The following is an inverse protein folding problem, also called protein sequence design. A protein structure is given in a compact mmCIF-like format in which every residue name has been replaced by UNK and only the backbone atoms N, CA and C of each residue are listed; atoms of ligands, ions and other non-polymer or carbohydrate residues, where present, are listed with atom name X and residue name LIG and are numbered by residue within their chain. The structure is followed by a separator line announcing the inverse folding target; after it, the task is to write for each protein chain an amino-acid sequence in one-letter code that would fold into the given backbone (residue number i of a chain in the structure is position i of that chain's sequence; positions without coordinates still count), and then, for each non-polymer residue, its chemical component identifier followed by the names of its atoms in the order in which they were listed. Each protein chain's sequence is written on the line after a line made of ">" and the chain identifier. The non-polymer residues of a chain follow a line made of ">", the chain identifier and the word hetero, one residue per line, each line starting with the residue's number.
data_IF_446378618895
#
_entry.id   IF_446378618895
#
_cell.length_a   1.000
_cell.length_b   1.000
_cell.length_c   1.000
_cell.angle_alpha   90.00
_cell.angle_beta   90.00
_cell.angle_gamma   90.00
#
_symmetry.space_group_name_H-M   'P 1'
#
loop_
_entity.id
_entity.type
_entity.pdbx_description
1 polymer ?
#
# COMPACT_ATOMS: atom_id res chain seq x y z
N UNK A 1 -13.77 2.19 8.13
CA UNK A 1 -12.81 1.25 8.78
C UNK A 1 -12.59 0.59 8.17
N UNK A 2 -11.48 0.05 7.20
CA UNK A 2 -10.97 -1.10 6.31
C UNK A 2 -9.52 -0.96 6.58
N UNK A 3 -8.84 -2.04 7.15
CA UNK A 3 -7.29 -2.18 7.56
C UNK A 3 -6.75 -2.95 6.22
N UNK A 4 -5.78 -2.88 6.17
CA UNK A 4 -4.86 -4.07 5.34
C UNK A 4 -4.33 -5.42 6.55
N UNK A 5 -4.45 -6.51 5.53
CA UNK A 5 -4.49 -8.00 6.18
C UNK A 5 -3.66 -8.81 5.12
N UNK A 6 -2.49 -9.84 5.89
CA UNK A 6 -2.07 -10.75 4.71
C UNK A 6 -2.41 -12.37 5.33
N UNK A 7 -2.51 -12.69 4.45
CA UNK A 7 -1.81 -14.47 4.65
C UNK A 7 -0.83 -14.87 4.25
N UNK A 8 -0.35 -16.05 5.00
CA UNK A 8 0.69 -16.52 4.95
C UNK A 8 0.88 -18.16 3.92
N UNK A 9 0.79 -18.33 2.59
CA UNK A 9 1.52 -19.47 1.73
C UNK A 9 2.10 -20.26 2.58
N UNK A 10 1.55 -21.58 3.11
CA UNK A 10 2.15 -22.56 3.57
C UNK A 10 3.08 -23.62 2.68
N UNK A 11 3.75 -24.37 3.10
CA UNK A 11 4.44 -25.45 2.34
C UNK A 11 3.77 -26.25 1.27
N UNK A 12 2.53 -26.80 2.34
CA UNK A 12 1.35 -27.64 1.61
C UNK A 12 0.71 -27.06 0.40
N UNK A 13 0.72 -25.30 0.46
CA UNK A 13 -0.26 -25.02 -0.48
C UNK A 13 -1.52 -24.31 0.00
N UNK A 14 -1.52 -24.33 1.41
CA UNK A 14 -2.67 -23.70 2.39
C UNK A 14 -2.34 -22.27 2.60
N UNK A 15 -3.61 -21.50 2.61
CA UNK A 15 -3.59 -20.26 3.30
C UNK A 15 -3.41 -20.36 5.12
N UNK A 16 -2.62 -19.88 5.20
CA UNK A 16 -2.97 -19.52 6.69
C UNK A 16 -3.75 -18.58 7.22
N UNK A 17 -4.05 -17.92 8.58
CA UNK A 17 -4.76 -17.28 9.26
C UNK A 17 -4.08 -15.68 8.77
N UNK A 18 -5.43 -14.77 8.69
CA UNK A 18 -5.44 -14.00 8.31
C UNK A 18 -4.43 -12.86 9.88
N UNK A 19 -3.74 -11.83 9.04
CA UNK A 19 -3.15 -11.35 10.47
C UNK A 19 -2.97 -10.02 9.59
N UNK A 20 -3.27 -8.75 10.80
CA UNK A 20 -2.85 -7.55 10.31
C UNK A 20 -1.75 -7.25 10.17
N UNK A 21 -1.61 -6.03 9.02
CA UNK A 21 -0.18 -5.68 8.44
C UNK A 21 0.30 -4.73 9.75
N UNK A 22 0.17 -4.77 10.53
CA UNK A 22 0.46 -4.14 12.01
C UNK A 22 -0.08 -1.91 11.40
N UNK A 23 0.22 -1.50 12.59
CA UNK A 23 0.16 0.32 12.36
C UNK A 23 1.24 0.88 11.46
N UNK A 24 2.04 -0.01 10.78
CA UNK A 24 3.42 0.76 9.96
C UNK A 24 2.38 1.14 8.89
N UNK A 25 1.25 0.44 8.45
CA UNK A 25 0.57 0.89 7.17
C UNK A 25 -1.44 1.37 7.84
N UNK A 26 -1.73 0.60 8.61
CA UNK A 26 -3.17 1.02 9.24
C UNK A 26 -2.99 1.99 10.09
N UNK A 27 -3.73 2.38 10.08
CA UNK A 27 -4.38 4.04 11.08
C UNK A 27 -5.69 3.73 10.80
N UNK A 28 -6.52 4.64 12.19
CA UNK A 28 -7.51 4.68 13.08
C UNK A 28 -8.48 5.05 11.41
N UNK A 29 -8.66 4.88 10.25
CA UNK A 29 -9.13 5.67 9.24
C UNK A 29 -9.42 4.55 8.26
N UNK A 30 -9.27 4.74 6.87
CA UNK A 30 -9.65 3.67 5.98
C UNK A 30 -8.20 3.70 5.20
N UNK A 31 -7.63 2.35 4.95
CA UNK A 31 -6.77 2.43 4.04
C UNK A 31 -7.29 0.66 2.60
N UNK A 32 -6.67 1.21 1.90
CA UNK A 32 -7.47 0.66 0.62
C UNK A 32 -6.37 0.19 -0.73
N UNK A 33 -6.36 -0.24 -1.54
CA UNK A 33 -5.86 -0.26 -3.30
C UNK A 33 -4.50 -0.69 -2.92
N UNK A 34 -3.89 -2.01 -2.57
CA UNK A 34 -3.17 -2.12 -2.56
C UNK A 34 -2.59 -2.59 -4.11
N UNK A 35 -1.25 -2.55 -3.85
CA UNK A 35 -0.16 -2.49 -5.11
C UNK A 35 0.98 -2.95 -4.10
N UNK A 36 1.94 -4.09 -4.97
CA UNK A 36 3.38 -4.55 -4.65
C UNK A 36 4.17 -4.28 -5.80
N UNK A 37 5.33 -3.91 -5.62
CA UNK A 37 6.14 -3.35 -6.72
C UNK A 37 6.94 -4.46 -6.96
N UNK A 38 7.61 -4.70 -8.27
CA UNK A 38 8.80 -5.51 -7.87
C UNK A 38 10.03 -5.63 -7.00
N UNK A 39 10.14 -4.42 -7.02
CA UNK A 39 11.17 -4.13 -5.84
C UNK A 39 10.69 -4.06 -4.48
N UNK A 40 9.74 -4.64 -4.19
CA UNK A 40 8.45 -5.26 -2.97
C UNK A 40 8.03 -3.83 -2.08
N UNK A 41 8.21 -2.77 -2.91
CA UNK A 41 7.45 -1.42 -2.22
C UNK A 41 5.98 -1.58 -2.39
N UNK A 42 5.15 -1.85 -1.08
CA UNK A 42 3.50 -1.45 -0.93
C UNK A 42 3.55 -0.08 -1.10
N UNK A 43 2.94 -0.11 -2.22
CA UNK A 43 1.71 1.27 -2.37
C UNK A 43 0.38 1.13 -2.37
N UNK A 44 -0.48 1.75 -1.56
CA UNK A 44 -2.02 2.17 -1.03
C UNK A 44 -2.32 3.26 -0.64
N UNK A 45 -3.67 3.41 -0.75
CA UNK A 45 -4.31 4.23 -0.42
C UNK A 45 -4.78 4.95 1.04
N UNK A 46 -4.85 6.35 1.86
CA UNK A 46 -5.28 6.27 3.28
C UNK A 46 -5.85 7.52 3.55
N UNK A 47 -6.84 6.98 4.49
CA UNK A 47 -7.27 8.53 4.77
C UNK A 47 -6.70 8.98 6.21
N UNK A 48 -5.94 8.59 6.89
CA UNK A 48 -5.67 8.36 8.10
C UNK A 48 -3.90 8.96 8.28
N UNK A 49 -3.64 9.63 7.35
CA UNK A 49 -2.47 10.06 7.29
C UNK A 49 -2.27 11.86 6.22
N UNK A 50 -1.46 12.35 7.22
CA UNK A 50 -0.63 14.08 6.50
C UNK A 50 -1.30 13.58 4.77
N UNK A 51 -2.33 14.27 4.15
CA UNK A 51 -2.23 14.15 2.78
C UNK A 51 -2.72 15.47 2.40
N UNK A 52 -3.07 15.53 0.76
CA UNK A 52 -3.38 16.47 0.09
C UNK A 52 -4.69 17.02 -0.03
N UNK A 53 -5.66 14.99 0.31
CA UNK A 53 -7.07 15.20 -0.39
C UNK A 53 -7.73 14.30 1.32
N UNK A 54 -8.45 13.57 0.58
CA UNK A 54 -9.37 13.11 1.90
C UNK A 54 -8.31 11.70 1.43
N UNK A 55 -8.91 10.81 0.30
CA UNK A 55 -7.73 9.90 0.42
C UNK A 55 -6.50 9.65 -0.66
N UNK A 56 -5.36 9.64 0.07
CA UNK A 56 -4.13 10.00 -0.62
C UNK A 56 -3.15 8.76 -0.81
N UNK A 57 -2.06 8.08 -1.74
CA UNK A 57 -1.39 7.43 -1.93
C UNK A 57 -0.15 7.54 -1.07
N UNK A 58 0.24 6.72 -0.18
CA UNK A 58 1.42 6.43 0.19
C UNK A 58 2.04 5.08 -0.23
N UNK A 59 3.65 5.08 0.50
CA UNK A 59 4.32 3.79 0.30
C UNK A 59 5.01 3.58 1.06
N UNK A 60 5.25 2.34 1.74
CA UNK A 60 6.03 1.47 2.76
C UNK A 60 6.75 0.29 2.28
N UNK A 61 8.01 -0.18 2.82
CA UNK A 61 8.91 -1.11 2.69
C UNK A 61 8.63 -1.74 3.54
N UNK A 62 8.66 -3.08 3.28
CA UNK A 62 8.85 -4.20 4.57
C UNK A 62 8.23 -5.49 4.24
N UNK A 63 7.73 -6.11 5.11
CA UNK A 63 6.95 -7.59 5.24
C UNK A 63 6.05 -7.99 6.10
N UNK A 64 4.98 -8.88 5.89
CA UNK A 64 4.15 -9.05 6.59
C UNK A 64 3.54 -8.22 8.13
N UNK A 65 4.19 -8.00 9.19
CA UNK A 65 3.78 -6.86 9.56
C UNK A 65 4.68 -5.84 10.41
N UNK A 66 5.74 -5.91 9.88
CA UNK A 66 6.99 -4.76 9.66
C UNK A 66 7.25 -4.43 8.82
N UNK A 67 6.08 -3.41 8.60
CA UNK A 67 6.34 -2.17 7.47
C UNK A 67 6.94 -0.56 7.71
N UNK A 68 7.94 -0.40 7.35
CA UNK A 68 8.67 1.11 8.04
C UNK A 68 7.65 1.94 6.81
N UNK A 69 6.91 3.48 7.38
CA UNK A 69 6.38 4.02 6.05
C UNK A 69 7.61 4.84 5.39
N UNK A 70 7.63 5.19 4.16
CA UNK A 70 8.49 6.06 3.49
C UNK A 70 8.22 7.06 2.98
N UNK A 71 7.28 7.85 2.49
CA UNK A 71 6.47 8.87 2.20
C UNK A 71 5.25 8.68 1.38
N UNK A 72 4.62 9.64 1.81
CA UNK A 72 3.23 10.27 0.85
C UNK A 72 4.11 10.44 -0.34
N UNK A 73 3.61 10.68 -2.35
CA UNK A 73 3.82 10.45 -3.23
C UNK A 73 3.78 12.62 -3.48
N UNK A 74 3.05 12.73 -2.75
CA UNK A 74 2.75 14.58 -2.96
C UNK A 74 2.24 14.81 -4.36
N UNK A 75 2.32 16.38 -5.00
CA UNK A 75 1.53 16.55 -5.98
C UNK A 75 1.90 15.57 -7.34
N UNK A 76 3.08 15.03 -7.12
CA UNK A 76 3.29 14.11 -8.35
C UNK A 76 2.49 12.98 -8.70
N UNK A 77 1.40 12.92 -7.96
CA UNK A 77 0.97 11.44 -8.08
C UNK A 77 -0.48 11.73 -6.98
N UNK A 78 -0.18 12.54 -6.44
CA UNK A 78 -1.64 12.82 -5.26
C UNK A 78 -2.19 14.34 -6.00
N UNK A 79 -3.85 14.15 -5.23
CA UNK A 79 -4.33 15.23 -5.73
C UNK A 79 -4.96 16.16 -4.61
N UNK A 80 -5.67 17.36 -5.05
CA UNK A 80 -6.23 17.72 -3.72
C UNK A 80 -7.70 16.94 -3.69
N UNK A 81 -7.53 15.68 -3.79
CA UNK A 81 -9.35 14.96 -3.77
C UNK A 81 -8.81 13.68 -3.56
N UNK A 82 -9.85 12.56 -3.72
CA UNK A 82 -9.13 11.23 -3.37
C UNK A 82 -9.02 10.41 -4.48
N UNK A 83 -7.89 10.19 -4.40
CA UNK A 83 -6.68 9.68 -5.28
C UNK A 83 -6.71 7.79 -4.84
N UNK A 84 -7.52 6.84 -5.33
CA UNK A 84 -8.22 5.37 -4.97
C UNK A 84 -7.12 4.49 -5.44
N UNK A 85 -6.48 4.66 -5.80
CA UNK A 85 -5.27 4.04 -6.38
C UNK A 85 -4.17 4.25 -6.84
N UNK A 86 -2.69 3.14 -7.08
CA UNK A 86 -1.86 3.62 -7.59
C UNK A 86 -1.08 2.12 -8.61
N UNK A 87 -1.09 1.90 -9.74
CA UNK A 87 -0.94 0.78 -10.10
C UNK A 87 0.32 0.23 -10.46
N UNK A 88 1.29 -0.20 -10.00
CA UNK A 88 2.51 -0.31 -10.69
C UNK A 88 2.59 -1.24 -11.82
N UNK A 89 2.94 -1.04 -13.48
CA UNK A 89 2.98 -2.18 -13.93
C UNK A 89 4.64 -2.46 -14.50
N UNK A 90 5.31 -3.66 -14.50
CA UNK A 90 6.10 -4.17 -14.50
C UNK A 90 6.25 -4.55 -16.54
N UNK A 91 6.60 -3.79 -17.36
CA UNK A 91 7.18 -4.73 -18.47
C UNK A 91 8.76 -4.65 -17.90
N UNK A 92 9.11 -5.58 -18.89
CA UNK A 92 10.04 -6.12 -19.07
C UNK A 92 11.89 -4.93 -19.40
N UNK A 93 11.30 -3.98 -18.94
CA UNK A 93 12.03 -2.81 -19.36
C UNK A 93 11.99 -1.46 -18.02
N UNK A 94 11.92 -2.10 -16.91
CA UNK A 94 12.12 -1.29 -15.66
C UNK A 94 11.32 0.25 -15.15
N UNK A 95 10.55 0.52 -16.45
CA UNK A 95 9.47 1.73 -16.34
C UNK A 95 8.14 0.99 -15.10
N UNK A 96 8.32 1.62 -13.92
CA UNK A 96 7.15 2.00 -13.04
C UNK A 96 6.42 3.31 -13.56
N UNK A 97 5.42 2.71 -14.58
CA UNK A 97 4.52 3.78 -14.94
C UNK A 97 3.20 3.61 -13.87
N UNK A 98 2.43 4.48 -13.02
CA UNK A 98 1.28 4.57 -12.03
C UNK A 98 0.43 5.10 -12.91
N UNK A 99 -0.61 4.91 -12.50
CA UNK A 99 -2.02 5.72 -13.12
C UNK A 99 -3.06 5.87 -11.79
#
# INVERSE_FOLDING_TARGET
>A
MTDIWYCQLQSDGSWGKPQSASSGVNTSQDEMSLNIAADGTLYYSSRGLPGMGGLDIFSAKGIKNNWSKLASLRFSVNSPVDDFAFITNFTNENEVMGY
#
